data_IF_950059240020
#
_entry.id   IF_950059240020
#
_cell.length_a   1.000
_cell.length_b   1.000
_cell.length_c   1.000
_cell.angle_alpha   90.00
_cell.angle_beta   90.00
_cell.angle_gamma   90.00
#
_symmetry.space_group_name_H-M   'P 1'
#
loop_
_entity.id
_entity.type
_entity.pdbx_description
1 polymer ?
#
# COMPACT_ATOMS: atom_id res chain seq x y z
N UNK A 1 26.87 5.43 16.79
CA UNK A 1 25.97 5.97 15.66
C UNK A 1 25.52 5.24 14.59
N UNK A 2 23.93 5.21 14.37
CA UNK A 2 22.79 5.89 14.51
C UNK A 2 21.84 4.62 15.26
N UNK A 3 21.54 4.11 16.54
CA UNK A 3 20.41 3.59 16.70
C UNK A 3 19.81 4.62 16.15
N UNK A 4 18.32 3.74 16.10
CA UNK A 4 17.19 4.79 15.20
C UNK A 4 16.00 4.99 16.42
N UNK A 5 16.89 6.43 16.83
CA UNK A 5 15.84 6.60 17.84
C UNK A 5 14.54 6.75 17.64
N UNK A 6 13.36 6.86 18.39
CA UNK A 6 12.16 6.67 18.41
C UNK A 6 12.50 8.18 18.34
N UNK A 7 10.62 8.82 17.63
CA UNK A 7 10.47 10.54 17.32
C UNK A 7 9.31 10.67 19.05
N UNK A 8 9.27 11.86 19.21
CA UNK A 8 8.53 12.24 20.06
C UNK A 8 7.07 12.05 19.48
N UNK A 9 6.10 11.82 20.59
CA UNK A 9 4.27 11.64 19.83
C UNK A 9 4.22 13.07 19.21
N UNK A 10 4.59 14.13 19.37
CA UNK A 10 3.86 15.04 18.85
C UNK A 10 4.28 15.10 17.08
N UNK A 11 5.69 14.69 16.84
CA UNK A 11 6.52 14.39 15.93
C UNK A 11 5.68 13.48 15.26
N UNK A 12 5.28 12.14 15.35
CA UNK A 12 4.51 11.00 15.11
C UNK A 12 3.84 11.60 14.28
N UNK A 13 2.69 12.12 15.64
CA UNK A 13 1.21 12.60 15.36
C UNK A 13 1.20 13.69 13.96
N UNK A 14 2.05 14.50 13.97
CA UNK A 14 2.27 15.61 12.75
C UNK A 14 2.61 14.96 11.44
N UNK A 15 3.80 14.02 11.47
CA UNK A 15 4.24 12.92 10.24
C UNK A 15 2.50 12.77 9.97
N UNK A 16 2.32 11.63 10.82
CA UNK A 16 1.05 10.74 10.68
C UNK A 16 0.12 11.73 9.81
N UNK A 17 -0.48 12.52 10.46
CA UNK A 17 -1.47 13.66 9.83
C UNK A 17 -1.38 13.83 8.58
N UNK A 18 -0.37 14.92 8.44
CA UNK A 18 0.59 15.01 7.00
C UNK A 18 0.41 14.24 5.89
N UNK A 19 1.37 13.24 6.46
CA UNK A 19 1.24 12.01 4.86
C UNK A 19 0.03 11.73 4.77
N UNK A 20 -1.61 11.31 5.57
CA UNK A 20 -2.39 11.08 5.10
C UNK A 20 -2.89 11.74 4.62
N UNK A 21 -3.20 13.01 4.66
CA UNK A 21 -3.71 14.32 4.37
C UNK A 21 -2.95 14.46 2.91
N UNK A 22 -2.09 14.57 2.54
CA UNK A 22 -1.37 14.47 1.11
C UNK A 22 -1.90 12.99 0.29
N UNK A 23 -2.22 11.61 0.88
CA UNK A 23 -2.51 11.01 0.50
C UNK A 23 -3.74 10.68 -0.05
N UNK A 24 -4.85 11.03 0.74
CA UNK A 24 -6.33 11.09 0.89
C UNK A 24 -6.77 12.30 -0.19
N UNK A 25 -6.18 13.21 -0.46
CA UNK A 25 -6.11 14.71 -1.14
C UNK A 25 -5.76 14.08 -2.74
N UNK A 26 -4.68 13.26 -3.03
CA UNK A 26 -4.68 12.58 -4.03
C UNK A 26 -5.25 11.12 -4.91
N UNK A 27 -5.94 10.61 -3.37
CA UNK A 27 -7.05 10.00 -3.65
C UNK A 27 -8.17 10.26 -4.74
N UNK A 28 -8.76 11.39 -3.45
CA UNK A 28 -10.17 12.07 -3.67
C UNK A 28 -9.29 13.00 -5.58
N UNK A 29 -8.09 13.74 -5.98
CA UNK A 29 -7.81 13.86 -6.82
C UNK A 29 -8.01 13.10 -8.10
N UNK A 30 -7.36 11.49 -7.90
CA UNK A 30 -8.04 10.93 -8.64
C UNK A 30 -9.17 10.40 -9.41
N UNK A 31 -10.24 10.64 -8.77
CA UNK A 31 -11.55 10.91 -8.64
C UNK A 31 -11.77 11.81 -9.74
N UNK A 32 -11.71 13.13 -8.93
CA UNK A 32 -11.98 14.34 -9.93
C UNK A 32 -11.80 14.01 -10.91
N UNK A 33 -10.04 13.60 -11.60
CA UNK A 33 -9.67 13.68 -12.65
C UNK A 33 -10.37 12.37 -13.57
N UNK A 34 -10.74 11.24 -13.54
CA UNK A 34 -11.56 10.62 -13.89
C UNK A 34 -12.75 11.23 -14.09
N UNK A 35 -13.68 12.02 -13.14
CA UNK A 35 -15.01 12.45 -13.57
C UNK A 35 -14.74 13.98 -14.51
N UNK A 36 -13.61 14.42 -14.26
CA UNK A 36 -12.87 15.74 -15.32
C UNK A 36 -12.81 15.73 -16.48
N UNK A 37 -11.78 14.33 -16.89
CA UNK A 37 -10.73 14.32 -17.94
C UNK A 37 -11.24 13.03 -18.35
N UNK A 38 -11.80 12.14 -18.20
CA UNK A 38 -12.26 10.62 -18.64
C UNK A 38 -14.05 10.68 -18.48
N UNK A 39 -14.61 9.63 -18.57
CA UNK A 39 -16.20 9.54 -19.15
C UNK A 39 -16.66 9.08 -16.95
N UNK A 40 -18.53 9.04 -17.52
CA UNK A 40 -18.89 8.71 -16.27
C UNK A 40 -18.72 7.25 -16.15
N UNK A 41 -18.52 6.81 -17.10
CA UNK A 41 -18.35 5.05 -17.52
C UNK A 41 -16.95 4.77 -16.70
N UNK A 42 -15.91 5.34 -16.96
CA UNK A 42 -14.38 5.35 -16.60
C UNK A 42 -14.74 5.13 -14.96
N UNK A 43 -15.15 6.54 -14.53
CA UNK A 43 -15.44 6.42 -12.85
C UNK A 43 -15.99 5.19 -12.11
N UNK A 44 -17.36 4.79 -13.04
CA UNK A 44 -17.86 3.54 -12.65
C UNK A 44 -17.53 2.60 -12.59
N UNK A 45 -16.24 2.13 -13.51
CA UNK A 45 -15.15 1.25 -13.77
C UNK A 45 -14.13 1.03 -12.73
N UNK A 46 -13.74 2.27 -12.78
CA UNK A 46 -12.60 2.08 -11.61
C UNK A 46 -13.48 2.13 -10.45
N UNK A 47 -15.01 2.63 -9.78
CA UNK A 47 -15.15 2.69 -8.83
C UNK A 47 -15.75 1.14 -8.31
N UNK A 48 -16.23 0.53 -9.15
CA UNK A 48 -16.54 -0.97 -9.32
C UNK A 48 -15.42 -1.78 -9.10
N UNK A 49 -14.26 -1.90 -9.44
CA UNK A 49 -12.94 -2.48 -9.30
C UNK A 49 -12.63 -2.01 -7.58
N UNK A 50 -12.67 -0.57 -6.91
CA UNK A 50 -12.39 -1.00 -5.70
C UNK A 50 -13.41 -1.52 -5.11
N UNK A 51 -14.82 -1.78 -5.21
CA UNK A 51 -15.77 -1.75 -4.85
C UNK A 51 -15.92 -3.47 -4.40
N UNK A 52 -15.13 -3.87 -5.50
CA UNK A 52 -15.45 -5.68 -5.61
C UNK A 52 -13.60 -6.18 -4.87
N UNK A 53 -13.02 -5.33 -4.81
CA UNK A 53 -11.35 -5.72 -4.60
C UNK A 53 -11.07 -5.27 -2.72
N UNK A 54 -12.39 -4.52 -2.55
CA UNK A 54 -12.13 -4.08 -0.93
C UNK A 54 -11.79 -5.03 0.07
N UNK A 55 -13.45 -5.73 -0.37
CA UNK A 55 -14.13 -6.97 0.84
C UNK A 55 -13.34 -7.58 1.36
N UNK A 56 -12.67 -8.29 0.16
CA UNK A 56 -11.75 -9.75 0.22
C UNK A 56 -10.02 -9.10 0.46
N UNK A 57 -10.09 -7.66 0.03
CA UNK A 57 -8.42 -7.55 0.53
C UNK A 57 -8.53 -7.03 2.11
N UNK A 58 -9.96 -6.83 2.75
CA UNK A 58 -10.17 -6.37 3.89
C UNK A 58 -10.50 -8.16 5.14
N UNK A 59 -10.98 -8.95 4.13
CA UNK A 59 -11.06 -9.83 5.01
C UNK A 59 -10.04 -10.56 5.48
N UNK A 60 -8.98 -10.58 4.56
CA UNK A 60 -7.58 -11.27 4.80
C UNK A 60 -6.60 -10.33 4.91
N UNK A 61 -6.98 -8.85 5.48
CA UNK A 61 -5.86 -8.24 6.31
C UNK A 61 -5.51 -8.63 7.81
N UNK A 62 -6.49 -9.02 8.34
CA UNK A 62 -6.63 -9.49 9.36
C UNK A 62 -6.00 -8.60 11.09
N UNK A 63 -6.18 -7.23 10.52
CA UNK A 63 -5.81 -6.36 11.21
C UNK A 63 -4.21 -6.43 11.28
N UNK A 64 -3.50 -7.05 10.17
CA UNK A 64 -2.55 -7.78 10.82
C UNK A 64 -0.86 -6.57 11.55
N UNK A 65 -1.26 -5.24 10.69
CA UNK A 65 -0.53 -4.08 11.04
C UNK A 65 -0.50 -3.24 12.51
N UNK A 66 -1.69 -3.35 12.90
CA UNK A 66 -1.97 -3.47 14.46
C UNK A 66 -1.04 -4.63 15.45
N UNK A 67 -1.92 -6.22 15.13
CA UNK A 67 -0.97 -6.90 15.34
C UNK A 67 0.87 -6.79 16.06
N UNK A 68 1.30 -6.26 14.73
CA UNK A 68 2.64 -6.00 14.34
C UNK A 68 3.63 -5.16 15.28
N UNK A 69 2.23 -3.49 15.10
CA UNK A 69 3.00 -2.73 15.98
C UNK A 69 3.11 -2.53 17.51
N UNK A 70 2.23 -3.71 17.80
CA UNK A 70 1.74 -3.81 19.70
C UNK A 70 2.68 -4.97 19.64
N UNK A 71 3.70 -5.80 19.18
CA UNK A 71 4.07 -6.97 19.42
C UNK A 71 5.37 -6.12 20.01
N UNK A 72 5.06 -5.66 21.39
CA UNK A 72 5.85 -5.01 22.25
C UNK A 72 6.90 -5.71 22.59
N UNK A 73 6.80 -7.56 23.06
CA UNK A 73 8.61 -8.91 23.43
C UNK A 73 8.45 -9.15 22.27
N UNK A 74 8.45 -9.02 20.94
CA UNK A 74 8.95 -9.60 19.55
C UNK A 74 8.80 -11.15 19.44
N UNK A 75 7.34 -11.31 20.08
CA UNK A 75 7.57 -13.05 20.02
C UNK A 75 7.23 -13.20 18.67
N UNK A 76 7.27 -12.75 17.29
CA UNK A 76 7.64 -13.20 16.35
C UNK A 76 8.02 -12.25 15.16
N UNK A 77 8.92 -12.69 14.49
CA UNK A 77 9.85 -12.47 13.40
C UNK A 77 8.94 -11.68 12.46
N UNK A 78 9.55 -10.50 11.73
CA UNK A 78 9.13 -9.75 10.69
C UNK A 78 8.83 -11.06 9.25
N UNK A 79 9.48 -11.96 9.42
CA UNK A 79 8.95 -12.79 8.43
C UNK A 79 7.95 -13.27 8.51
N UNK A 80 7.56 -13.75 9.84
CA UNK A 80 5.91 -14.43 10.04
C UNK A 80 5.29 -13.74 9.68
N UNK A 81 5.06 -12.14 9.88
CA UNK A 81 4.15 -11.01 9.62
C UNK A 81 4.51 -10.96 7.93
N UNK A 82 5.26 -11.38 7.21
CA UNK A 82 5.28 -11.05 5.56
C UNK A 82 4.96 -12.48 4.93
N UNK A 83 4.94 -13.53 5.52
CA UNK A 83 4.72 -14.86 5.21
C UNK A 83 3.11 -15.04 5.45
N UNK A 84 2.21 -14.17 6.28
CA UNK A 84 1.13 -14.55 6.87
C UNK A 84 0.28 -13.48 5.49
N UNK A 85 1.05 -12.36 5.58
CA UNK A 85 0.74 -11.06 4.63
C UNK A 85 0.18 -11.59 3.11
N UNK A 86 1.50 -12.21 2.63
CA UNK A 86 2.11 -13.06 0.77
C UNK A 86 0.66 -13.69 1.14
N UNK A 87 0.64 -14.33 1.90
CA UNK A 87 -0.63 -15.64 1.74
C UNK A 87 -2.19 -15.20 2.00
N UNK A 88 -1.90 -14.11 2.54
CA UNK A 88 -3.50 -13.59 2.73
C UNK A 88 -3.45 -12.70 1.66
N UNK A 89 -3.16 -12.29 1.25
CA UNK A 89 -3.08 -11.13 0.10
C UNK A 89 -3.00 -12.10 -1.44
N UNK A 90 -2.34 -13.07 -1.67
CA UNK A 90 -2.48 -14.53 -2.68
C UNK A 90 -3.75 -15.26 -2.51
N UNK A 91 -4.75 -15.31 -1.41
CA UNK A 91 -5.82 -15.84 -0.85
C UNK A 91 -6.93 -14.54 -1.79
N UNK A 92 -6.78 -13.15 -1.38
CA UNK A 92 -7.71 -12.04 -1.75
C UNK A 92 -7.82 -12.13 -3.15
N UNK A 93 -6.51 -12.09 -4.04
CA UNK A 93 -6.44 -12.04 -5.45
C UNK A 93 -6.95 -13.36 -6.16
N UNK A 94 -7.12 -14.45 -5.56
CA UNK A 94 -7.99 -15.64 -6.32
C UNK A 94 -8.93 -15.22 -5.98
N UNK A 95 -10.11 -15.07 -4.63
CA UNK A 95 -10.93 -14.83 -4.40
C UNK A 95 -11.77 -13.65 -5.54
N UNK A 96 -11.09 -12.19 -5.40
CA UNK A 96 -10.78 -11.32 -6.39
C UNK A 96 -11.18 -11.98 -8.05
N UNK A 97 -10.22 -12.64 -8.50
CA UNK A 97 -10.81 -13.55 -9.55
C UNK A 97 -11.68 -14.00 -9.90
N UNK A 98 -11.88 -15.11 -8.87
CA UNK A 98 -13.39 -15.76 -8.99
C UNK A 98 -14.53 -15.33 -8.80
N UNK A 99 -14.49 -14.13 -8.38
CA UNK A 99 -15.80 -13.11 -8.65
C UNK A 99 -15.40 -12.53 -9.71
N UNK A 100 -14.99 -12.01 -10.60
CA UNK A 100 -15.10 -11.32 -11.47
C UNK A 100 -15.16 -12.52 -12.79
N UNK A 101 -14.38 -13.82 -12.82
CA UNK A 101 -15.01 -14.39 -13.89
C UNK A 101 -16.55 -15.22 -13.72
N UNK A 102 -16.56 -14.94 -12.72
CA UNK A 102 -18.55 -15.42 -12.25
C UNK A 102 -20.04 -14.30 -12.56
N UNK A 103 -19.38 -12.96 -12.53
CA UNK A 103 -20.08 -11.76 -12.59
C UNK A 103 -20.37 -12.06 -13.97
N UNK A 104 -19.47 -12.41 -14.88
CA UNK A 104 -19.80 -11.92 -16.55
C UNK A 104 -19.42 -10.12 -17.17
N UNK A 105 -18.27 -9.40 -15.98
CA UNK A 105 -18.33 -8.48 -16.35
C UNK A 105 -17.93 -8.31 -18.26
N UNK A 106 -18.15 -7.30 -18.36
CA UNK A 106 -17.42 -6.62 -19.83
C UNK A 106 -15.71 -7.24 -19.51
N UNK A 107 -15.06 -7.34 -20.36
CA UNK A 107 -13.73 -7.30 -20.79
C UNK A 107 -12.61 -6.86 -20.13
N UNK A 108 -13.31 -5.57 -20.65
CA UNK A 108 -12.09 -4.41 -20.21
C UNK A 108 -12.58 -4.18 -18.64
N UNK A 109 -13.25 -4.65 -17.99
CA UNK A 109 -14.03 -3.93 -16.40
C UNK A 109 -13.31 -5.38 -15.94
N UNK A 110 -13.80 -6.61 -16.35
CA UNK A 110 -12.92 -7.63 -15.26
C UNK A 110 -11.19 -7.35 -15.34
N UNK A 111 -10.33 -6.81 -16.47
CA UNK A 111 -9.23 -6.67 -16.28
C UNK A 111 -9.08 -5.43 -15.34
N UNK A 112 -10.04 -4.15 -15.43
CA UNK A 112 -9.95 -3.00 -14.67
C UNK A 112 -9.60 -3.61 -12.83
N UNK A 113 -10.71 -4.90 -12.91
CA UNK A 113 -10.77 -5.00 -11.37
C UNK A 113 -9.33 -5.89 -11.00
N UNK A 114 -9.32 -7.10 -11.60
CA UNK A 114 -7.78 -7.21 -11.83
C UNK A 114 -6.88 -6.81 -11.78
N UNK A 115 -6.81 -5.76 -12.52
CA UNK A 115 -5.18 -4.77 -12.29
C UNK A 115 -5.37 -3.85 -11.22
N UNK A 116 -6.77 -3.35 -10.93
CA UNK A 116 -6.90 -2.71 -9.35
C UNK A 116 -6.73 -3.88 -8.00
N UNK A 117 -6.75 -4.85 -8.53
CA UNK A 117 -6.55 -6.36 -6.96
C UNK A 117 -5.27 -6.51 -6.75
N UNK A 118 -4.28 -6.39 -8.56
CA UNK A 118 -2.84 -6.20 -8.15
C UNK A 118 -1.89 -5.07 -7.85
N UNK A 119 -2.72 -4.04 -7.49
CA UNK A 119 -2.52 -2.57 -6.97
C UNK A 119 -2.56 -2.60 -5.58
N UNK A 120 -3.92 -3.57 -5.56
CA UNK A 120 -3.99 -3.70 -3.90
C UNK A 120 -3.20 -4.82 -3.56
N UNK A 121 -2.38 -5.77 -3.95
CA UNK A 121 -1.66 -6.70 -3.70
C UNK A 121 -0.26 -5.70 -3.30
N UNK A 122 -0.02 -4.72 -4.19
CA UNK A 122 1.32 -4.41 -3.51
C UNK A 122 0.93 -3.75 -2.28
N UNK A 123 -0.13 -3.10 -2.40
CA UNK A 123 -0.43 -1.46 -1.01
C UNK A 123 -0.22 -2.48 0.65
N UNK A 124 -0.79 -3.86 0.15
CA UNK A 124 -0.78 -4.95 1.27
C UNK A 124 0.49 -5.17 1.70
N UNK A 125 1.52 -5.61 0.74
CA UNK A 125 2.78 -5.60 1.56
C UNK A 125 3.05 -4.56 2.28
N UNK A 126 3.03 -3.62 1.05
CA UNK A 126 3.54 -1.91 1.90
C UNK A 126 2.81 -2.02 3.44
N UNK A 127 1.59 -2.61 3.76
CA UNK A 127 1.78 -2.11 4.85
C UNK A 127 2.16 -2.72 5.98
N UNK A 128 2.73 -3.98 5.61
CA UNK A 128 3.54 -4.87 6.66
C UNK A 128 5.18 -4.50 6.83
N UNK A 129 5.54 -3.57 6.04
CA UNK A 129 6.40 -2.84 6.07
C UNK A 129 6.32 -1.77 7.32
N UNK A 130 4.88 -0.56 6.74
CA UNK A 130 4.72 -0.04 7.72
C UNK A 130 4.61 -0.30 8.97
N UNK A 131 4.11 -1.61 9.43
CA UNK A 131 3.65 -2.38 10.72
C UNK A 131 5.30 -2.28 11.36
N UNK A 132 6.14 -3.18 10.41
CA UNK A 132 7.71 -2.76 11.11
C UNK A 132 8.28 -1.45 11.19
N UNK A 133 7.71 -0.62 10.48
CA UNK A 133 8.29 0.98 10.46
C UNK A 133 7.53 1.37 11.79
N UNK A 134 6.23 1.19 12.20
CA UNK A 134 6.02 1.65 13.33
C UNK A 134 5.93 0.95 14.35
N UNK A 135 6.46 0.20 14.68
CA UNK A 135 6.98 -0.89 15.65
C UNK A 135 8.00 0.05 16.09
N UNK A 136 8.59 0.70 15.74
CA UNK A 136 10.30 1.45 15.76
C UNK A 136 9.68 2.68 15.94
N UNK A 137 8.99 3.18 16.11
CA UNK A 137 8.24 4.55 16.10
C UNK A 137 8.56 5.81 15.25
N UNK A 138 8.58 5.13 13.61
CA UNK A 138 9.48 5.89 12.84
C UNK A 138 8.33 6.01 11.83
N UNK A 139 7.66 6.67 12.25
CA UNK A 139 6.18 7.52 11.39
C UNK A 139 6.54 8.45 10.66
N UNK A 140 7.91 9.39 10.41
CA UNK A 140 8.33 10.01 9.11
C UNK A 140 8.84 9.08 8.23
N UNK A 141 8.84 7.78 7.88
CA UNK A 141 9.21 7.52 6.84
C UNK A 141 7.64 6.61 6.31
N UNK A 142 6.51 6.09 6.77
CA UNK A 142 5.84 6.17 6.98
C UNK A 142 4.76 7.31 5.91
N UNK A 143 5.34 8.33 6.77
CA UNK A 143 4.64 9.65 6.34
C UNK A 143 5.38 10.17 4.79
N UNK A 144 6.89 9.99 4.63
CA UNK A 144 7.32 10.40 3.47
C UNK A 144 6.26 9.36 2.43
N UNK A 145 6.48 8.15 2.40
CA UNK A 145 6.11 6.73 1.15
C UNK A 145 4.57 7.66 1.06
N UNK A 146 3.44 7.76 2.25
CA UNK A 146 2.59 7.65 1.63
C UNK A 146 2.23 9.39 0.94
N UNK A 147 3.25 10.35 1.25
CA UNK A 147 3.17 11.70 0.34
C UNK A 147 4.14 11.57 -0.91
N UNK A 148 4.86 10.38 -1.17
CA UNK A 148 5.37 10.13 -2.50
C UNK A 148 4.29 9.26 -2.99
N UNK A 149 3.49 8.11 -2.50
CA UNK A 149 2.63 7.20 -3.24
C UNK A 149 1.22 7.97 -3.76
N UNK A 150 0.86 8.65 -3.06
CA UNK A 150 -0.47 9.57 -3.22
C UNK A 150 -0.04 10.37 -4.84
N UNK A 151 1.08 11.32 -4.82
CA UNK A 151 0.88 12.10 -6.12
C UNK A 151 1.34 11.54 -7.00
N UNK A 152 2.53 10.44 -6.95
CA UNK A 152 2.65 9.61 -7.64
C UNK A 152 1.75 8.50 -8.68
N UNK A 153 0.42 8.42 -7.53
CA UNK A 153 -0.52 7.40 -8.31
C UNK A 153 -1.53 8.27 -8.99
N UNK A 154 -1.45 9.74 -8.77
CA UNK A 154 -2.63 10.62 -9.43
C UNK A 154 -1.73 11.20 -10.79
N UNK A 155 -0.04 11.19 -10.54
CA UNK A 155 -0.07 11.47 -12.00
C UNK A 155 0.71 10.46 -13.09
N UNK A 156 0.66 9.12 -12.84
CA UNK A 156 0.22 7.92 -13.25
C UNK A 156 -0.32 7.63 -14.03
N UNK A 157 -1.52 7.27 -13.12
CA UNK A 157 -3.66 7.70 -13.56
C UNK A 157 -3.34 8.56 -14.52
N UNK A 158 -2.99 9.37 -14.45
CA UNK A 158 -3.27 10.71 -15.56
C UNK A 158 -2.73 9.96 -16.76
N UNK A 159 -1.65 10.17 -16.44
CA UNK A 159 -0.60 10.01 -17.93
C UNK A 159 -1.15 8.76 -18.54
N UNK A 160 -1.37 7.57 -17.98
CA UNK A 160 -2.05 6.62 -18.73
C UNK A 160 -3.46 6.66 -19.14
N UNK A 161 -4.21 7.67 -18.55
CA UNK A 161 -5.71 7.95 -19.07
C UNK A 161 -5.13 8.43 -20.05
N UNK A 162 -4.25 9.52 -19.95
CA UNK A 162 -4.48 10.51 -21.07
C UNK A 162 -3.55 10.34 -22.40
N UNK A 163 -2.77 9.11 -22.36
CA UNK A 163 -2.70 8.43 -23.51
C UNK A 163 -3.27 7.16 -24.01
N UNK A 164 -3.65 6.54 -23.24
CA UNK A 164 -4.71 5.50 -23.35
C UNK A 164 -6.02 5.89 -23.75
N UNK A 165 -6.44 7.16 -23.56
CA UNK A 165 -8.14 7.48 -23.41
C UNK A 165 -9.50 6.49 -22.43
N UNK A 166 -8.29 5.19 -21.55
CA UNK A 166 -9.33 4.21 -20.86
C UNK A 166 -9.06 4.32 -19.70
N UNK A 167 -10.09 3.51 -18.69
CA UNK A 167 -9.85 3.58 -17.17
C UNK A 167 -8.05 2.43 -16.57
N UNK A 168 -8.60 1.53 -17.87
CA UNK A 168 -7.43 0.18 -17.96
C UNK A 168 -5.86 1.09 -17.80
N UNK A 169 -5.70 2.14 -18.83
CA UNK A 169 -4.72 2.44 -18.97
C UNK A 169 -3.98 3.47 -17.51
N UNK A 170 -5.13 3.60 -16.82
CA UNK A 170 -5.25 4.45 -15.62
C UNK A 170 -4.55 3.89 -14.24
N UNK A 171 -5.19 2.68 -14.66
CA UNK A 171 -5.25 2.13 -13.72
C UNK A 171 -4.11 1.08 -13.53
N UNK A 172 -3.22 0.58 -14.36
CA UNK A 172 -2.11 -0.09 -14.63
C UNK A 172 -1.06 1.07 -14.37
N UNK A 173 -1.29 2.45 -14.92
CA UNK A 173 -0.25 3.59 -14.19
C UNK A 173 -0.39 3.70 -11.99
N UNK A 174 -1.82 3.22 -11.89
CA UNK A 174 -2.36 3.21 -10.29
C UNK A 174 -1.10 2.11 -10.20
N UNK A 175 -1.06 0.80 -10.77
CA UNK A 175 -0.45 -0.73 -10.17
C UNK A 175 0.83 -0.28 -10.15
N UNK A 176 1.97 0.21 -11.25
CA UNK A 176 2.94 0.82 -11.54
C UNK A 176 3.58 1.76 -10.51
N UNK A 177 2.81 2.79 -10.54
CA UNK A 177 2.97 3.76 -8.92
C UNK A 177 3.22 3.14 -7.56
N UNK A 178 2.14 2.68 -7.24
CA UNK A 178 2.28 1.50 -5.97
C UNK A 178 3.51 0.39 -6.20
N UNK A 179 4.09 -0.05 -7.11
CA UNK A 179 4.61 -1.13 -7.47
C UNK A 179 6.20 -0.46 -7.26
N UNK A 180 6.40 0.56 -7.74
CA UNK A 180 7.43 1.77 -8.21
C UNK A 180 8.08 2.11 -6.20
N UNK A 181 6.41 2.69 -5.13
CA UNK A 181 6.47 3.13 -3.86
C UNK A 181 7.61 1.54 -2.94
N UNK A 182 6.48 0.30 -3.24
CA UNK A 182 6.74 -0.63 -2.83
C UNK A 182 8.07 -0.52 -2.85
N UNK A 183 8.87 -1.31 -3.95
CA UNK A 183 10.14 -1.65 -4.06
C UNK A 183 11.20 -0.81 -3.91
N UNK A 184 11.26 1.16 -4.21
CA UNK A 184 12.13 1.83 -4.21
C UNK A 184 12.17 2.36 -2.69
N UNK A 185 11.02 2.37 -2.19
CA UNK A 185 11.08 2.91 -0.21
C UNK A 185 10.47 2.26 0.57
N UNK A 186 9.52 1.34 0.54
CA UNK A 186 9.21 0.38 1.26
C UNK A 186 9.68 -0.60 1.77
N UNK A 187 9.90 -1.85 0.93
CA UNK A 187 11.17 -2.62 0.82
C UNK A 187 12.41 -1.82 1.67
N UNK A 188 12.94 -0.75 0.62
CA UNK A 188 14.71 -0.22 1.22
C UNK A 188 14.14 0.25 2.55
N UNK A 189 13.19 0.73 2.95
CA UNK A 189 12.90 1.34 4.65
C UNK A 189 12.95 0.37 5.74
N UNK A 190 12.00 -0.72 5.08
CA UNK A 190 12.61 -1.75 6.10
C UNK A 190 13.66 -2.49 6.17
N UNK A 191 14.32 -2.60 5.46
CA UNK A 191 15.20 -3.19 5.20
C UNK A 191 16.44 -2.60 6.09
N UNK A 192 16.48 -1.48 5.60
CA UNK A 192 17.37 -0.73 7.09
C UNK A 192 16.94 -0.77 8.19
N UNK A 193 16.04 -0.61 8.86
CA UNK A 193 15.21 -0.58 10.35
C UNK A 193 15.27 -2.37 10.49
N UNK A 194 15.49 -3.28 10.12
CA UNK A 194 15.98 -4.92 9.95
C UNK A 194 17.43 -4.89 10.39
N UNK A 195 18.34 -4.36 9.69
CA UNK A 195 19.96 -4.04 9.44
C UNK A 195 20.30 -3.44 11.04
N UNK A 196 19.46 -2.59 11.45
CA UNK A 196 19.72 -1.83 12.28
C UNK A 196 19.45 -2.39 13.89
N UNK A 197 18.90 -2.98 13.59
CA UNK A 197 18.15 -3.80 15.15
C UNK A 197 18.67 -4.74 14.99
N UNK A 198 19.43 -5.38 14.17
CA UNK A 198 20.24 -6.97 14.05
C UNK A 198 21.60 -6.55 14.70
N UNK A 199 22.03 -5.25 14.35
CA UNK A 199 23.18 -4.59 14.62
C UNK A 199 23.27 -3.92 16.15
N UNK A 200 22.37 -3.46 16.92
CA UNK A 200 22.37 -3.33 18.45
C UNK A 200 22.06 -4.12 18.83
N UNK A 201 21.81 -5.40 18.49
CA UNK A 201 21.42 -7.01 19.71
C UNK A 201 22.62 -7.05 19.16
N UNK A 202 23.55 -7.41 18.50
CA UNK A 202 24.95 -7.84 18.12
C UNK A 202 26.05 -7.20 19.21
N UNK A 203 25.66 -5.96 19.05
CA UNK A 203 26.49 -5.52 20.35
C UNK A 203 26.28 -5.12 22.02
N UNK A 204 25.01 -5.52 21.63
CA UNK A 204 24.79 -5.53 23.26
C UNK A 204 25.39 -7.28 24.01
N UNK A 205 25.18 -8.09 22.89
CA UNK A 205 25.77 -9.30 23.10
C UNK A 205 27.23 -9.51 23.49
N UNK A 206 28.37 -8.14 23.12
CA UNK A 206 29.83 -8.26 22.91
C UNK A 206 30.34 -7.46 23.96
N UNK A 207 29.26 -6.70 24.57
CA UNK A 207 29.43 -6.25 26.02
C UNK A 207 28.76 -6.79 27.25
#
# INVERSE_FOLDING_TARGET
MQQLKPLTLRRNFSWTFTGNLVYAASQWGMLVLLAKLGSPEMVGQFTLGLAVTAPAMMFTNLHLRSVQATDAKQQYVFADYLGLRLIGTGLALLIIAGITLKAGYRWETSLVILVIGIAKAFESISDVFYGLIQQHERMDRIAIALMIKGPLSLLFLSIGVLFTKTVLGGVVGLAVAWAIVLFACDIRNGALILKSSQKAERENFVE
#
